data_IF_005658837037
#
_entry.id   IF_005658837037
#
_cell.length_a   1.000
_cell.length_b   1.000
_cell.length_c   1.000
_cell.angle_alpha   90.00
_cell.angle_beta   90.00
_cell.angle_gamma   90.00
#
_symmetry.space_group_name_H-M   'P 1'
#
loop_
_entity.id
_entity.type
_entity.pdbx_description
1 polymer ?
#
# COMPACT_ATOMS: atom_id res chain seq x y z
N UNK A 1 23.89 11.11 14.41
CA UNK A 1 22.53 10.68 14.55
C UNK A 1 22.48 10.67 13.12
N UNK A 2 21.51 9.98 12.42
CA UNK A 2 21.29 9.97 10.75
C UNK A 2 19.83 10.91 11.18
N UNK A 3 20.05 11.90 9.74
CA UNK A 3 18.86 13.20 9.09
C UNK A 3 18.35 12.19 7.93
N UNK A 4 16.84 11.78 8.65
CA UNK A 4 15.99 11.30 7.18
C UNK A 4 16.17 12.68 6.18
N UNK A 5 15.87 13.95 6.71
CA UNK A 5 15.58 15.15 5.87
C UNK A 5 14.44 14.99 5.15
N UNK A 6 13.67 15.03 6.52
CA UNK A 6 12.11 14.79 5.70
C UNK A 6 10.93 15.65 6.81
N UNK A 7 11.70 16.51 7.48
CA UNK A 7 10.90 17.70 8.24
C UNK A 7 10.06 18.09 7.04
N UNK A 8 8.99 18.79 7.16
CA UNK A 8 8.34 20.01 6.32
C UNK A 8 7.68 19.24 4.76
N UNK A 9 8.17 18.08 4.41
CA UNK A 9 7.53 17.51 3.28
C UNK A 9 6.07 17.12 3.65
N UNK A 10 6.00 17.22 2.08
CA UNK A 10 4.19 16.34 2.01
C UNK A 10 4.54 15.22 1.38
N UNK A 11 3.54 14.24 1.66
CA UNK A 11 3.32 12.66 1.58
C UNK A 11 2.24 12.40 1.03
N UNK A 12 1.83 11.95 -0.25
CA UNK A 12 0.69 11.51 -0.50
C UNK A 12 0.29 10.12 -0.34
N UNK A 13 -0.55 9.71 0.52
CA UNK A 13 -0.38 7.75 0.84
C UNK A 13 -1.82 7.04 0.12
N UNK A 14 -1.63 6.43 -0.07
CA UNK A 14 -3.10 5.70 -0.64
C UNK A 14 -3.39 4.61 0.50
N UNK A 15 -4.55 3.76 0.38
CA UNK A 15 -5.25 3.06 1.06
C UNK A 15 -4.20 3.19 2.52
N UNK A 16 -4.85 3.98 3.21
CA UNK A 16 -3.99 4.63 4.48
C UNK A 16 -5.38 4.69 5.84
N UNK A 17 -5.91 3.99 5.69
CA UNK A 17 -6.77 3.93 6.73
C UNK A 17 -7.17 2.58 8.08
N UNK A 18 -5.90 2.18 7.04
CA UNK A 18 -5.45 0.67 8.31
C UNK A 18 -4.28 0.06 7.71
N UNK A 19 -4.43 -0.59 8.55
CA UNK A 19 -2.40 -1.84 8.10
C UNK A 19 -1.39 -0.94 7.61
N UNK A 20 -0.83 -1.37 6.65
CA UNK A 20 1.08 -0.81 6.25
C UNK A 20 0.57 0.63 6.27
N UNK A 21 -0.54 0.87 5.33
CA UNK A 21 -0.76 2.46 4.88
C UNK A 21 -0.91 3.36 5.96
N UNK A 22 -1.37 2.91 6.51
CA UNK A 22 -2.14 3.71 8.56
C UNK A 22 -0.47 3.67 9.22
N UNK A 23 -0.06 3.21 9.06
CA UNK A 23 1.54 2.37 9.85
C UNK A 23 2.87 3.82 9.50
N UNK A 24 2.51 3.75 7.94
CA UNK A 24 2.99 4.55 6.79
C UNK A 24 2.97 5.97 7.56
N UNK A 25 1.47 6.49 7.67
CA UNK A 25 1.21 7.74 8.00
C UNK A 25 1.71 8.18 9.24
N UNK A 26 1.50 7.27 10.11
CA UNK A 26 2.18 7.89 11.62
C UNK A 26 3.56 7.76 11.42
N UNK A 27 4.22 6.91 10.43
CA UNK A 27 5.52 7.24 10.71
C UNK A 27 6.45 8.35 9.89
N UNK A 28 5.78 8.43 9.13
CA UNK A 28 6.02 9.69 8.48
C UNK A 28 5.31 11.20 9.21
N UNK A 29 4.57 11.40 9.68
CA UNK A 29 4.13 12.21 10.79
C UNK A 29 5.44 12.44 11.55
N UNK A 30 5.73 11.16 12.14
CA UNK A 30 6.83 11.11 13.17
C UNK A 30 7.96 12.07 12.78
N UNK A 31 8.04 12.02 11.82
CA UNK A 31 9.48 12.62 11.06
C UNK A 31 9.13 14.21 10.76
N UNK A 32 7.97 14.67 11.05
CA UNK A 32 7.62 16.10 10.56
C UNK A 32 7.12 16.26 9.23
N UNK A 33 6.37 15.36 8.49
CA UNK A 33 5.91 15.49 7.33
C UNK A 33 4.20 15.54 7.46
N UNK A 34 3.93 16.87 6.66
CA UNK A 34 2.51 16.38 5.96
C UNK A 34 1.84 15.59 5.53
N UNK A 35 0.84 15.20 6.30
CA UNK A 35 0.10 13.82 5.45
C UNK A 35 -1.13 13.90 4.69
N UNK A 36 -1.24 14.18 3.49
CA UNK A 36 -2.34 13.64 3.00
C UNK A 36 -2.89 11.99 2.66
N UNK A 37 -3.67 11.46 3.27
CA UNK A 37 -4.08 10.13 3.46
C UNK A 37 -5.25 9.90 2.56
N UNK A 38 -5.55 9.01 1.45
CA UNK A 38 -6.67 8.61 0.51
C UNK A 38 -7.07 6.81 1.04
N UNK A 39 -8.63 6.72 0.71
CA UNK A 39 -8.56 5.82 1.18
C UNK A 39 -10.25 5.29 0.40
N UNK A 40 -10.09 3.85 -0.02
CA UNK A 40 -11.91 3.79 -0.37
C UNK A 40 -12.57 2.76 0.74
N UNK A 41 -13.75 2.97 0.99
CA UNK A 41 -14.52 2.09 1.60
C UNK A 41 -15.43 1.20 0.30
N UNK A 42 -14.67 0.34 0.30
CA UNK A 42 -15.65 -0.76 -0.62
C UNK A 42 -16.78 -1.20 0.02
N UNK A 43 -17.77 -1.87 -0.26
CA UNK A 43 -18.99 -2.36 0.24
C UNK A 43 -18.90 -4.12 0.96
N UNK A 44 -18.56 -4.12 2.03
CA UNK A 44 -18.48 -5.15 2.20
C UNK A 44 -19.61 -6.68 2.25
N UNK A 45 -19.40 -7.48 1.66
CA UNK A 45 -20.65 -8.70 1.81
C UNK A 45 -21.18 -9.20 3.45
N UNK A 46 -20.19 -8.70 4.11
CA UNK A 46 -20.84 -8.93 5.73
C UNK A 46 -21.65 -8.07 6.29
N UNK A 47 -22.61 -8.32 6.91
CA UNK A 47 -23.41 -7.52 7.90
C UNK A 47 -22.71 -6.63 9.04
N UNK A 48 -23.01 -5.70 8.98
CA UNK A 48 -22.50 -4.28 10.07
C UNK A 48 -22.57 -4.78 11.65
N UNK A 49 -23.17 -6.20 11.98
CA UNK A 49 -23.36 -6.56 13.48
C UNK A 49 -22.02 -7.56 13.29
N UNK A 50 -22.17 -8.55 12.45
CA UNK A 50 -20.58 -9.14 11.83
C UNK A 50 -19.13 -8.27 11.65
N UNK A 51 -19.59 -7.07 11.25
CA UNK A 51 -18.06 -6.50 11.13
C UNK A 51 -17.73 -6.14 12.86
N UNK A 52 -18.44 -5.72 13.60
CA UNK A 52 -18.62 -4.72 14.88
C UNK A 52 -18.41 -6.08 15.65
N UNK A 53 -18.50 -7.30 15.81
CA UNK A 53 -18.05 -8.29 16.60
C UNK A 53 -16.79 -8.62 16.30
N UNK A 54 -16.74 -8.92 14.84
CA UNK A 54 -15.25 -9.09 14.55
C UNK A 54 -14.12 -7.83 14.95
N UNK A 55 -14.31 -6.70 15.28
CA UNK A 55 -13.81 -5.88 15.79
C UNK A 55 -13.44 -5.88 17.33
N UNK A 56 -14.41 -6.43 17.62
CA UNK A 56 -14.47 -6.58 19.37
C UNK A 56 -13.39 -7.71 19.99
N UNK A 57 -13.81 -8.63 18.53
CA UNK A 57 -13.09 -9.97 18.96
C UNK A 57 -11.62 -9.71 18.79
N UNK A 58 -11.36 -8.86 17.66
CA UNK A 58 -9.97 -8.65 17.70
C UNK A 58 -9.09 -9.70 17.14
N UNK A 59 -9.67 -11.15 16.42
CA UNK A 59 -9.24 -12.00 15.79
C UNK A 59 -9.11 -11.96 14.08
N UNK A 60 -7.97 -12.37 13.91
CA UNK A 60 -7.54 -12.08 12.10
C UNK A 60 -8.58 -12.93 11.80
N UNK A 61 -8.63 -12.75 10.24
CA UNK A 61 -9.68 -13.10 9.17
C UNK A 61 -10.32 -11.99 8.31
N UNK A 62 -10.99 -13.02 7.37
CA UNK A 62 -11.47 -12.03 6.73
C UNK A 62 -12.46 -11.37 7.00
N UNK A 63 -13.12 -11.45 7.66
CA UNK A 63 -14.37 -10.40 8.57
C UNK A 63 -13.30 -9.67 9.29
N UNK A 64 -12.90 -9.64 10.14
CA UNK A 64 -11.78 -8.36 10.68
C UNK A 64 -11.52 -7.51 9.79
N UNK A 65 -10.44 -8.06 8.69
CA UNK A 65 -9.95 -7.22 7.62
C UNK A 65 -11.23 -6.40 6.77
N UNK A 66 -12.17 -7.40 6.31
CA UNK A 66 -13.24 -6.18 5.98
C UNK A 66 -13.50 -5.06 7.21
N UNK A 67 -13.65 -5.36 8.29
CA UNK A 67 -13.94 -4.48 8.60
C UNK A 67 -13.19 -3.36 9.14
N UNK A 68 -11.91 -3.25 9.17
CA UNK A 68 -10.77 -2.78 9.07
C UNK A 68 -10.71 -1.85 7.90
N UNK A 69 -11.27 -2.25 6.55
CA UNK A 69 -11.57 -2.06 5.52
C UNK A 69 -12.64 -0.77 5.44
N UNK A 70 -13.31 -0.69 6.03
CA UNK A 70 -14.74 -0.17 6.33
C UNK A 70 -14.61 1.33 7.43
N UNK A 71 -13.34 1.18 8.30
CA UNK A 71 -12.88 2.14 8.79
C UNK A 71 -12.86 3.23 8.02
N UNK A 72 -13.17 4.94 8.19
CA UNK A 72 -13.00 5.52 7.63
C UNK A 72 -11.03 6.44 8.50
N UNK A 73 -10.37 7.34 7.71
CA UNK A 73 -8.94 7.37 8.25
C UNK A 73 -9.36 8.50 9.15
N UNK A 74 -10.36 9.05 9.64
CA UNK A 74 -10.35 10.02 10.76
C UNK A 74 -9.54 9.64 11.90
N UNK A 75 -9.14 7.90 12.65
CA UNK A 75 -8.69 7.97 13.70
C UNK A 75 -7.43 7.92 13.46
N UNK A 76 -6.96 7.49 11.93
CA UNK A 76 -5.44 7.85 11.49
C UNK A 76 -5.13 9.70 11.81
N UNK A 77 -5.91 10.38 11.38
CA UNK A 77 -5.63 11.52 11.27
C UNK A 77 -5.81 11.77 12.72
N UNK A 78 -6.40 11.80 13.36
CA UNK A 78 -6.62 11.94 14.82
C UNK A 78 -5.51 11.26 15.82
N UNK A 79 -5.04 10.26 15.36
CA UNK A 79 -3.62 10.14 16.50
C UNK A 79 -2.63 10.79 15.82
N UNK A 80 -2.18 10.99 14.58
CA UNK A 80 -0.94 12.72 14.13
C UNK A 80 -1.16 13.79 14.74
N UNK A 81 -2.90 14.15 14.68
CA UNK A 81 -2.86 15.47 15.27
C UNK A 81 -2.87 15.38 16.72
N UNK A 82 -2.48 14.67 17.49
CA UNK A 82 -2.71 14.47 19.08
C UNK A 82 -1.49 14.43 19.31
N UNK A 83 -0.58 14.20 18.14
CA UNK A 83 1.12 13.83 18.47
C UNK A 83 1.52 15.10 17.91
N UNK A 84 1.35 15.83 17.76
CA UNK A 84 1.27 17.25 17.08
C UNK A 84 1.61 17.22 15.55
N UNK A 85 1.16 16.29 15.28
CA UNK A 85 1.31 15.95 13.09
C UNK A 85 0.44 16.61 12.83
N UNK A 86 0.65 16.80 11.47
CA UNK A 86 -0.45 17.31 10.42
C UNK A 86 -0.94 16.47 9.57
N UNK A 87 -1.89 16.32 9.24
CA UNK A 87 -2.69 15.18 8.16
C UNK A 87 -4.21 15.41 7.82
N UNK A 88 -4.41 15.21 6.57
CA UNK A 88 -5.42 15.29 6.55
C UNK A 88 -6.18 14.15 5.58
N UNK A 89 -7.09 13.45 5.66
CA UNK A 89 -7.64 12.58 4.77
C UNK A 89 -8.89 12.83 3.77
N UNK A 90 -8.76 11.78 2.54
CA UNK A 90 -9.80 12.15 1.29
C UNK A 90 -10.73 10.65 1.22
N UNK A 91 -11.53 10.45 1.03
CA UNK A 91 -12.05 9.12 0.38
C UNK A 91 -12.51 9.45 -1.12
N UNK A 92 -12.04 8.40 -1.78
CA UNK A 92 -11.70 8.18 -3.69
C UNK A 92 -11.25 6.68 -4.10
N UNK A 93 -12.70 6.57 -4.82
CA UNK A 93 -12.23 5.17 -5.56
C UNK A 93 -11.14 5.95 -6.68
N UNK A 94 -10.01 4.66 -6.58
CA UNK A 94 -9.30 5.16 -7.54
C UNK A 94 -9.05 4.23 -8.88
N UNK A 95 -10.02 3.66 -8.99
CA UNK A 95 -10.82 3.20 -10.38
C UNK A 95 -11.05 4.10 -11.34
N UNK A 96 -11.96 5.21 -10.62
CA UNK A 96 -12.09 6.65 -11.29
C UNK A 96 -10.46 7.54 -11.68
N UNK A 97 -10.27 7.70 -13.26
CA UNK A 97 -9.49 8.11 -13.47
C UNK A 97 -9.45 9.32 -12.59
N UNK A 98 -10.99 10.40 -12.78
CA UNK A 98 -10.55 11.37 -12.33
C UNK A 98 -10.37 11.84 -10.87
N UNK A 99 -10.54 11.35 -9.90
CA UNK A 99 -10.36 11.10 -8.87
C UNK A 99 -8.78 11.01 -8.53
N UNK A 100 -7.52 11.21 -9.21
CA UNK A 100 -6.30 10.81 -9.42
C UNK A 100 -5.85 12.51 -9.17
N UNK A 101 -6.17 13.52 -10.70
CA UNK A 101 -5.76 14.48 -10.58
C UNK A 101 -6.96 15.32 -8.97
N UNK A 102 -7.84 15.13 -8.65
CA UNK A 102 -8.43 15.71 -7.43
C UNK A 102 -7.86 16.08 -6.12
N UNK A 103 -7.26 14.49 -5.86
CA UNK A 103 -6.37 14.19 -4.88
C UNK A 103 -5.14 14.89 -4.73
N UNK A 104 -4.45 15.16 -5.59
CA UNK A 104 -3.77 16.19 -5.94
C UNK A 104 -3.61 17.36 -5.63
N UNK A 105 -5.08 17.94 -6.41
CA UNK A 105 -5.57 19.42 -5.96
C UNK A 105 -5.99 19.85 -4.75
N UNK A 106 -6.50 19.17 -3.76
CA UNK A 106 -6.79 18.58 -2.62
C UNK A 106 -5.87 18.91 -1.79
N UNK A 107 -4.86 17.69 -2.08
CA UNK A 107 -3.22 17.70 -1.24
C UNK A 107 -2.48 19.41 -1.05
N UNK A 108 -2.09 19.68 -2.64
CA UNK A 108 -1.84 20.94 -2.72
C UNK A 108 -2.36 22.16 -2.19
N UNK A 109 -3.79 21.97 -2.44
CA UNK A 109 -4.62 23.33 -1.67
C UNK A 109 -4.34 23.27 -0.10
N UNK A 110 -4.01 22.16 0.65
CA UNK A 110 -4.21 21.76 2.22
C UNK A 110 -3.15 21.40 2.78
N UNK A 111 -1.72 21.25 2.37
CA UNK A 111 -0.78 20.98 2.56
C UNK A 111 0.42 21.54 1.82
N UNK A 112 0.35 21.18 1.01
CA UNK A 112 1.19 21.62 -0.31
C UNK A 112 1.84 20.98 -1.44
N UNK A 113 2.87 20.81 -2.17
CA UNK A 113 2.81 20.49 -3.39
C UNK A 113 3.65 18.93 -2.78
N UNK A 114 3.04 18.26 -3.40
CA UNK A 114 3.41 16.48 -2.65
C UNK A 114 4.87 15.81 -3.42
N UNK A 115 5.88 15.99 -2.29
CA UNK A 115 7.13 15.54 -2.35
C UNK A 115 7.33 13.83 -2.40
N UNK A 116 6.23 13.46 -2.13
CA UNK A 116 6.71 11.89 -1.74
C UNK A 116 5.05 11.19 -2.41
N UNK A 117 5.50 10.34 -3.35
CA UNK A 117 4.08 9.66 -3.12
C UNK A 117 4.43 8.25 -3.02
N UNK A 118 2.98 7.46 -1.71
CA UNK A 118 3.63 6.51 -1.79
C UNK A 118 1.99 5.40 -2.33
N UNK A 119 2.06 4.70 -3.10
CA UNK A 119 0.88 3.88 -3.49
C UNK A 119 0.99 2.71 -2.65
N UNK A 120 -0.20 2.32 -2.02
CA UNK A 120 -0.31 1.06 -0.99
C UNK A 120 -1.45 0.86 -1.16
N UNK A 121 -2.63 1.25 -2.19
CA UNK A 121 -3.83 0.73 -2.23
C UNK A 121 -3.89 -0.54 -3.00
N UNK A 122 -4.80 -1.43 -3.13
CA UNK A 122 -4.88 -2.53 -3.40
C UNK A 122 -6.32 -3.14 -3.26
N UNK A 123 -6.43 -3.97 -4.46
CA UNK A 123 -7.84 -4.50 -4.64
C UNK A 123 -6.94 -6.39 -4.43
N UNK A 124 -7.91 -6.97 -4.00
CA UNK A 124 -7.39 -8.26 -3.85
C UNK A 124 -8.87 -9.12 -3.42
N UNK A 125 -9.13 -10.54 -4.54
CA UNK A 125 -10.13 -11.30 -4.97
C UNK A 125 -9.50 -12.59 -5.24
N UNK A 126 -9.93 -13.61 -3.97
CA UNK A 126 -8.85 -14.93 -4.47
C UNK A 126 -9.55 -15.61 -5.89
N UNK A 127 -8.02 -16.13 -6.52
CA UNK A 127 -9.08 -16.60 -7.58
C UNK A 127 -7.58 -17.43 -7.84
N UNK A 128 -8.16 -18.89 -8.62
CA UNK A 128 -7.69 -19.57 -9.32
C UNK A 128 -7.98 -20.29 -10.17
N UNK A 129 -6.86 -20.60 -11.28
CA UNK A 129 -6.98 -21.66 -12.77
C UNK A 129 -7.30 -22.90 -12.44
N UNK A 130 -7.16 -23.44 -10.73
CA UNK A 130 -7.88 -24.79 -11.04
C UNK A 130 -9.25 -24.88 -10.58
N UNK A 131 -9.65 -25.19 -10.94
CA UNK A 131 -11.54 -25.61 -10.85
C UNK A 131 -11.95 -26.52 -9.42
N UNK A 132 -10.73 -27.22 -8.97
CA UNK A 132 -10.66 -28.12 -8.05
C UNK A 132 -10.52 -27.16 -6.51
N UNK A 133 -9.66 -26.66 -6.70
CA UNK A 133 -9.21 -25.46 -5.51
C UNK A 133 -10.39 -24.57 -5.37
N UNK A 134 -11.12 -23.80 -6.58
CA UNK A 134 -12.48 -23.08 -6.69
C UNK A 134 -13.88 -23.75 -6.20
N UNK A 135 -13.77 -25.11 -6.02
CA UNK A 135 -14.79 -25.52 -5.83
C UNK A 135 -14.86 -26.09 -4.23
N UNK A 136 -14.21 -26.06 -3.59
CA UNK A 136 -13.96 -25.99 -1.84
C UNK A 136 -12.07 -26.29 -1.73
N UNK A 137 -11.18 -26.42 -2.19
CA UNK A 137 -9.89 -26.40 -2.16
C UNK A 137 -9.57 -25.50 -1.50
N UNK A 138 -9.54 -24.39 -1.82
CA UNK A 138 -8.90 -23.06 -1.16
C UNK A 138 -10.37 -22.12 -0.56
N UNK A 139 -10.67 -21.90 0.78
CA UNK A 139 -11.87 -21.04 0.85
C UNK A 139 -11.71 -19.78 -0.07
N UNK A 140 -12.97 -19.32 -0.03
CA UNK A 140 -13.32 -17.95 -1.07
C UNK A 140 -12.54 -17.71 -2.16
N UNK A 141 -11.83 -18.86 -2.56
CA UNK A 141 -11.64 -18.81 -4.23
C UNK A 141 -12.62 -19.15 -5.20
N UNK A 142 -12.22 -18.22 -6.48
CA UNK A 142 -13.28 -18.76 -7.48
C UNK A 142 -12.18 -18.81 -8.91
N UNK A 143 -13.23 -19.20 -10.23
CA UNK A 143 -12.43 -19.24 -11.29
C UNK A 143 -12.33 -17.77 -11.62
N UNK A 144 -11.31 -17.07 -12.59
CA UNK A 144 -11.08 -15.65 -12.87
C UNK A 144 -11.97 -15.52 -14.01
N UNK A 145 -12.55 -14.04 -14.09
CA UNK A 145 -13.69 -13.61 -14.86
C UNK A 145 -12.97 -12.63 -15.43
N UNK A 146 -13.39 -12.02 -17.14
CA UNK A 146 -13.22 -10.50 -17.32
C UNK A 146 -13.29 -9.54 -16.19
N UNK A 147 -14.19 -9.74 -15.81
CA UNK A 147 -14.90 -8.29 -14.69
C UNK A 147 -13.65 -8.43 -13.03
N UNK A 148 -12.88 -9.58 -13.00
CA UNK A 148 -12.05 -9.36 -11.67
C UNK A 148 -11.11 -9.58 -12.45
N UNK A 149 -10.75 -9.81 -13.61
CA UNK A 149 -8.70 -9.60 -14.17
C UNK A 149 -8.98 -7.67 -13.92
N UNK A 150 -10.00 -7.23 -14.54
CA UNK A 150 -10.09 -5.89 -15.12
C UNK A 150 -10.08 -4.97 -14.02
N UNK A 151 -10.89 -5.32 -12.57
CA UNK A 151 -11.07 -4.90 -11.23
C UNK A 151 -9.45 -4.73 -10.99
N UNK A 152 -8.95 -5.83 -10.78
CA UNK A 152 -7.71 -6.02 -10.30
C UNK A 152 -6.62 -5.55 -11.40
N UNK A 153 -6.21 -5.18 -12.22
CA UNK A 153 -5.21 -4.08 -13.06
C UNK A 153 -6.42 -2.75 -13.55
N UNK A 154 -7.40 -2.65 -12.96
CA UNK A 154 -7.62 -1.19 -12.65
C UNK A 154 -7.29 -0.60 -11.19
N UNK A 155 -7.40 -1.48 -10.04
CA UNK A 155 -6.64 -0.74 -9.10
C UNK A 155 -5.36 -0.75 -8.55
N UNK A 156 -4.75 -2.26 -9.00
CA UNK A 156 -3.68 -2.69 -8.87
C UNK A 156 -2.26 -1.82 -9.98
N UNK A 157 -2.39 -1.96 -11.13
CA UNK A 157 -1.81 -1.24 -12.07
C UNK A 157 -2.20 -0.20 -12.38
N UNK A 158 -3.20 0.08 -13.06
CA UNK A 158 -3.72 1.46 -13.52
C UNK A 158 -3.47 2.69 -12.65
N UNK A 159 -4.13 2.59 -11.71
CA UNK A 159 -4.04 3.49 -10.82
C UNK A 159 -2.67 4.42 -10.14
N UNK A 160 -2.25 2.93 -10.39
CA UNK A 160 -0.61 3.12 -9.73
C UNK A 160 0.36 3.80 -11.02
N UNK A 161 -0.17 3.79 -12.11
CA UNK A 161 0.93 4.54 -13.42
C UNK A 161 0.27 5.85 -13.56
N UNK A 162 -0.82 6.00 -13.41
CA UNK A 162 -1.86 7.16 -13.37
C UNK A 162 -0.96 8.04 -12.41
N UNK A 163 -1.02 7.85 -11.38
CA UNK A 163 -0.62 8.33 -9.72
C UNK A 163 0.90 8.80 -10.14
N UNK A 164 1.79 8.07 -10.60
CA UNK A 164 3.05 8.23 -11.02
C UNK A 164 3.09 9.07 -12.14
N UNK A 165 2.30 9.41 -13.07
CA UNK A 165 2.32 10.18 -14.23
C UNK A 165 1.57 11.34 -13.85
N UNK A 166 0.86 11.86 -12.82
CA UNK A 166 0.19 12.89 -12.02
C UNK A 166 1.11 13.60 -11.16
N UNK A 167 1.51 12.99 -10.42
CA UNK A 167 2.72 13.27 -9.33
C UNK A 167 4.48 13.57 -10.67
N UNK A 168 4.70 12.77 -11.40
CA UNK A 168 5.57 13.43 -12.66
C UNK A 168 5.30 14.81 -12.85
N UNK A 169 3.81 15.01 -14.11
CA UNK A 169 3.40 16.43 -14.15
C UNK A 169 4.09 17.53 -13.42
N UNK A 170 3.35 17.17 -12.06
CA UNK A 170 3.04 18.58 -11.16
C UNK A 170 4.97 18.70 -10.67
N UNK A 171 5.28 17.84 -10.03
CA UNK A 171 6.75 17.81 -9.85
C UNK A 171 7.64 18.58 -10.91
N UNK A 172 7.36 18.51 -12.56
CA UNK A 172 7.98 19.26 -13.67
C UNK A 172 7.87 20.63 -13.88
N UNK A 173 6.48 20.70 -13.41
CA UNK A 173 5.50 22.24 -13.54
C UNK A 173 6.00 23.42 -12.57
N UNK A 174 6.33 22.49 -11.12
CA UNK A 174 6.84 23.57 -10.38
C UNK A 174 8.29 23.54 -10.31
N UNK A 175 9.13 22.93 -11.17
CA UNK A 175 10.42 23.03 -11.37
C UNK A 175 11.51 22.33 -9.78
N UNK A 176 10.79 21.23 -9.46
CA UNK A 176 11.45 20.39 -8.35
C UNK A 176 12.17 19.87 -9.03
N UNK A 177 13.79 18.61 -8.08
CA UNK A 177 14.55 18.71 -8.71
C UNK A 177 14.88 17.59 -7.03
N UNK A 178 13.96 17.12 -6.76
CA UNK A 178 13.92 15.95 -5.69
C UNK A 178 12.46 15.47 -5.39
N UNK A 179 12.12 14.21 -5.61
CA UNK A 179 11.27 13.69 -5.48
C UNK A 179 11.58 12.39 -5.37
N UNK A 180 10.02 11.40 -4.52
CA UNK A 180 10.21 10.36 -4.21
C UNK A 180 8.66 9.23 -4.72
N UNK A 181 8.83 8.09 -5.39
CA UNK A 181 7.80 7.29 -5.56
C UNK A 181 8.12 5.77 -4.47
N UNK A 182 7.34 5.46 -3.97
CA UNK A 182 7.20 4.33 -3.56
C UNK A 182 5.90 3.68 -3.63
N UNK A 183 6.20 1.85 -4.27
CA UNK A 183 5.01 1.66 -4.41
C UNK A 183 4.80 0.53 -3.98
N UNK A 184 3.76 -0.41 -3.58
CA UNK A 184 3.83 -2.01 -2.94
C UNK A 184 3.35 -2.51 -3.48
N UNK A 185 4.27 -3.81 -3.73
CA UNK A 185 3.73 -5.17 -4.53
C UNK A 185 3.15 -5.83 -3.39
N UNK A 186 4.30 -7.61 -3.68
CA UNK A 186 4.02 -8.49 -2.79
C UNK A 186 5.25 -9.02 -2.97
N UNK A 187 5.67 -9.98 -2.13
CA UNK A 187 6.57 -11.16 -2.35
C UNK A 187 6.06 -12.29 -2.91
N UNK A 188 4.93 -12.30 -3.59
CA UNK A 188 4.36 -13.59 -3.93
C UNK A 188 3.92 -12.95 -5.44
N UNK A 189 4.34 -11.58 -5.79
CA UNK A 189 4.36 -11.14 -7.24
C UNK A 189 4.28 -12.15 -8.24
N UNK A 190 5.55 -12.71 -8.21
CA UNK A 190 6.02 -14.08 -9.53
C UNK A 190 4.96 -14.86 -9.52
N UNK A 191 4.60 -15.30 -8.25
CA UNK A 191 3.24 -16.48 -8.46
C UNK A 191 2.44 -16.37 -7.45
N UNK A 192 1.00 -16.63 -7.55
CA UNK A 192 0.67 -16.88 -6.21
C UNK A 192 -0.55 -17.97 -6.83
N UNK A 193 -0.38 -18.99 -5.38
CA UNK A 193 -1.34 -20.24 -5.65
C UNK A 193 -2.84 -19.98 -5.10
N UNK A 194 -4.02 -19.74 -5.61
CA UNK A 194 -5.36 -19.06 -5.44
C UNK A 194 -5.27 -17.36 -5.60
N UNK A 195 -4.24 -16.76 -5.57
CA UNK A 195 -4.44 -15.19 -6.12
C UNK A 195 -3.73 -14.89 -7.45
N UNK A 196 -4.20 -15.56 -8.33
CA UNK A 196 -3.38 -15.30 -9.71
C UNK A 196 -3.65 -14.16 -10.26
N UNK A 197 -4.78 -13.22 -10.25
CA UNK A 197 -5.06 -11.87 -10.91
C UNK A 197 -3.98 -10.99 -9.76
N UNK A 198 -3.99 -11.31 -8.41
CA UNK A 198 -3.69 -10.14 -7.36
C UNK A 198 -1.90 -10.36 -7.99
N UNK A 199 -1.40 -11.24 -7.77
CA UNK A 199 0.10 -11.49 -8.28
C UNK A 199 0.28 -11.34 -9.82
N UNK A 200 -0.26 -11.02 -10.62
CA UNK A 200 -0.17 -10.66 -11.84
C UNK A 200 -0.01 -8.95 -12.15
N UNK A 201 -1.26 -8.71 -10.97
CA UNK A 201 -1.36 -7.04 -11.10
C UNK A 201 -0.46 -6.21 -10.19
N UNK A 202 0.05 -7.09 -9.47
CA UNK A 202 1.25 -6.85 -8.53
C UNK A 202 2.36 -6.60 -9.58
N UNK A 203 2.58 -7.57 -10.07
CA UNK A 203 3.93 -7.75 -11.19
C UNK A 203 4.04 -6.49 -11.77
N UNK A 204 2.72 -6.46 -12.71
CA UNK A 204 2.78 -4.98 -13.75
C UNK A 204 3.23 -4.01 -12.67
N UNK A 205 3.23 -3.71 -11.82
CA UNK A 205 3.57 -2.49 -10.84
C UNK A 205 5.56 -2.49 -10.87
N UNK A 206 5.65 -3.73 -10.39
CA UNK A 206 7.49 -3.93 -10.51
C UNK A 206 7.86 -3.18 -12.06
N UNK A 207 7.11 -3.45 -12.95
CA UNK A 207 7.46 -3.31 -14.08
C UNK A 207 7.72 -1.79 -14.73
N UNK A 208 6.06 -0.96 -14.38
CA UNK A 208 6.08 0.25 -14.54
C UNK A 208 7.15 0.76 -13.57
N UNK A 209 7.15 0.36 -12.20
CA UNK A 209 8.61 0.86 -11.57
C UNK A 209 9.58 0.99 -11.89
N UNK A 210 10.22 -0.04 -12.41
CA UNK A 210 11.27 -0.40 -13.06
C UNK A 210 11.82 0.88 -14.27
N UNK A 211 10.42 0.94 -14.92
CA UNK A 211 10.66 2.25 -16.47
C UNK A 211 10.57 3.25 -15.84
N UNK A 212 10.17 3.79 -15.03
CA UNK A 212 9.92 4.92 -14.53
C UNK A 212 11.08 5.33 -13.40
N UNK A 213 11.74 4.41 -12.68
CA UNK A 213 12.92 4.43 -12.01
C UNK A 213 14.09 5.18 -13.17
N UNK A 214 13.46 4.43 -14.51
CA UNK A 214 14.74 4.65 -15.64
C UNK A 214 14.63 5.77 -16.48
N UNK A 215 13.61 6.45 -16.21
CA UNK A 215 13.39 7.59 -17.30
C UNK A 215 13.31 8.92 -16.32
N UNK A 216 12.80 8.61 -14.47
CA UNK A 216 12.94 9.90 -14.31
C UNK A 216 13.49 9.84 -13.21
N UNK A 217 14.33 9.67 -13.29
CA UNK A 217 15.97 9.54 -12.38
C UNK A 217 16.62 11.13 -13.16
N UNK A 218 16.33 11.34 -14.09
CA UNK A 218 16.84 12.60 -14.96
C UNK A 218 16.45 13.87 -14.38
N UNK A 219 15.14 13.74 -13.36
CA UNK A 219 14.12 14.18 -12.69
C UNK A 219 14.64 15.22 -11.30
N UNK A 220 15.36 14.19 -10.76
CA UNK A 220 16.10 13.95 -9.68
C UNK A 220 14.85 13.51 -8.95
N UNK A 221 13.95 12.23 -9.47
CA UNK A 221 12.90 11.45 -8.83
C UNK A 221 13.15 9.82 -8.92
N UNK A 222 13.45 9.45 -7.70
CA UNK A 222 13.75 8.07 -7.29
C UNK A 222 12.22 7.12 -7.19
N UNK A 223 12.09 6.08 -7.99
CA UNK A 223 11.01 4.89 -7.68
C UNK A 223 11.23 3.59 -7.35
N UNK A 224 11.17 3.31 -6.09
CA UNK A 224 11.56 2.35 -5.64
C UNK A 224 10.11 1.25 -5.37
N UNK A 225 10.49 0.05 -5.09
CA UNK A 225 9.33 -1.24 -4.78
C UNK A 225 10.03 -2.11 -3.30
N UNK A 226 8.25 -1.89 -2.58
CA UNK A 226 8.08 -2.30 -1.39
C UNK A 226 7.52 -3.72 -1.59
N UNK A 227 7.79 -5.17 -1.60
CA UNK A 227 7.38 -6.00 -1.38
C UNK A 227 7.42 -6.86 -0.52
N UNK A 228 6.07 -6.73 0.63
CA UNK A 228 5.56 -7.06 2.11
C UNK A 228 5.52 -8.95 1.67
N UNK A 229 6.11 -9.23 2.87
CA UNK A 229 5.90 -11.02 2.94
C UNK A 229 4.31 -10.59 3.83
N UNK A 230 3.80 -11.63 4.69
CA UNK A 230 2.81 -11.92 5.76
C UNK A 230 2.91 -10.82 6.51
N UNK A 231 2.12 -9.58 6.95
CA UNK A 231 2.22 -8.51 7.82
C UNK A 231 0.90 -8.83 8.04
N UNK A 232 0.58 -8.75 10.04
CA UNK A 232 -0.59 -9.04 10.19
C UNK A 232 -1.21 -6.84 10.11
N UNK A 233 -2.02 -7.48 8.72
CA UNK A 233 -3.01 -6.08 8.65
C UNK A 233 -4.54 -6.60 9.17
N UNK A 234 -4.50 -7.62 9.79
CA UNK A 234 -5.99 -8.00 10.36
C UNK A 234 -6.86 -9.42 9.63
N UNK A 235 -6.14 -9.78 8.48
CA UNK A 235 -6.15 -11.05 7.87
C UNK A 235 -5.91 -12.33 8.14
N UNK A 236 -4.80 -12.06 8.47
CA UNK A 236 -3.89 -13.51 9.15
C UNK A 236 -4.88 -13.67 10.72
N UNK A 237 -5.09 -15.17 10.48
CA UNK A 237 -5.65 -15.94 11.80
C UNK A 237 -4.86 -16.49 12.63
N UNK A 238 -5.18 -16.26 13.84
CA UNK A 238 -4.25 -16.99 14.76
C UNK A 238 -3.90 -18.16 14.62
N UNK A 239 -4.44 -19.07 13.91
CA UNK A 239 -3.83 -20.59 13.60
C UNK A 239 -3.02 -20.31 12.35
N UNK A 240 -3.28 -19.23 11.61
CA UNK A 240 -1.81 -19.22 10.02
C UNK A 240 -1.10 -18.38 11.16
N UNK A 241 -1.17 -17.41 11.76
CA UNK A 241 -0.15 -16.76 12.40
C UNK A 241 0.94 -17.54 13.03
N UNK A 242 0.60 -18.75 13.67
CA UNK A 242 1.39 -19.67 14.37
C UNK A 242 2.01 -20.43 13.19
N UNK A 243 1.84 -20.66 12.03
CA UNK A 243 2.27 -21.64 11.02
C UNK A 243 3.31 -20.36 9.97
N UNK A 244 2.86 -19.37 9.98
CA UNK A 244 3.85 -18.40 9.09
C UNK A 244 4.71 -17.93 10.37
N UNK A 245 4.80 -18.16 11.56
CA UNK A 245 5.87 -17.17 12.32
C UNK A 245 7.14 -18.61 12.60
N UNK A 246 6.90 -19.76 12.28
CA UNK A 246 7.25 -21.11 11.95
C UNK A 246 8.31 -21.78 10.74
N UNK A 247 7.49 -20.86 9.84
CA UNK A 247 8.38 -20.70 8.83
C UNK A 247 9.15 -19.36 7.82
N UNK A 248 9.15 -18.59 9.25
CA UNK A 248 9.07 -17.18 9.51
C UNK A 248 10.80 -17.26 9.21
N UNK A 249 12.17 -16.58 8.63
CA UNK A 249 13.36 -17.02 9.93
C UNK A 249 13.64 -16.23 11.13
N UNK A 250 13.17 -14.87 10.71
CA UNK A 250 12.79 -13.79 12.17
C UNK A 250 11.73 -14.50 13.23
N UNK A 251 11.18 -15.51 12.87
CA UNK A 251 10.30 -16.41 13.56
C UNK A 251 8.95 -15.22 14.47
N UNK A 252 8.01 -14.47 13.54
CA UNK A 252 7.04 -14.05 13.49
C UNK A 252 6.77 -13.42 12.57
N UNK A 253 5.39 -13.08 12.30
CA UNK A 253 4.75 -12.82 11.08
C UNK A 253 4.61 -11.22 11.17
N UNK A 254 5.13 -10.58 10.37
CA UNK A 254 5.61 -8.95 10.40
C UNK A 254 4.27 -7.97 10.97
N UNK A 255 4.63 -7.09 11.44
CA UNK A 255 3.73 -6.05 11.90
C UNK A 255 3.91 -4.52 10.42
N UNK A 256 2.80 -4.05 10.55
CA UNK A 256 2.71 -2.90 9.52
C UNK A 256 3.93 -1.86 9.77
N UNK A 257 4.48 -1.73 11.11
CA UNK A 257 5.52 -1.00 10.99
C UNK A 257 6.82 -1.17 10.22
N UNK A 258 6.97 -2.78 10.46
CA UNK A 258 8.03 -3.32 9.64
C UNK A 258 8.04 -2.53 8.35
N UNK A 259 7.01 -3.22 7.60
CA UNK A 259 6.86 -2.22 6.09
C UNK A 259 7.00 -0.58 6.35
N UNK A 260 6.64 0.14 7.44
CA UNK A 260 6.46 1.49 7.24
C UNK A 260 7.61 2.07 7.42
N UNK A 261 8.68 1.57 8.40
CA UNK A 261 10.02 2.09 8.59
C UNK A 261 10.73 1.75 7.12
N UNK A 262 10.60 0.81 6.41
CA UNK A 262 12.02 0.68 4.79
C UNK A 262 11.43 1.93 4.05
N UNK A 263 9.54 2.24 3.73
CA UNK A 263 9.10 3.53 3.30
C UNK A 263 9.80 4.34 4.00
N UNK A 264 9.50 4.88 4.81
CA UNK A 264 10.26 6.04 5.50
C UNK A 264 11.74 6.23 4.76
N UNK A 265 12.33 5.20 5.20
CA UNK A 265 13.53 5.12 4.72
C UNK A 265 13.69 5.50 3.12
N UNK A 266 13.22 4.76 2.32
CA UNK A 266 13.20 4.90 1.13
C UNK A 266 12.51 6.28 0.50
N UNK A 267 12.02 6.97 1.52
CA UNK A 267 11.53 7.97 1.17
C UNK A 267 13.11 8.99 1.32
N UNK A 268 13.59 8.83 2.78
CA UNK A 268 15.09 9.42 3.00
C UNK A 268 16.25 10.30 2.49
N UNK A 269 17.00 11.32 2.53
CA UNK A 269 17.69 11.28 2.50
C UNK A 269 18.63 10.19 1.85
N UNK A 270 18.70 8.94 2.81
CA UNK A 270 19.77 8.31 2.86
C UNK A 270 19.75 6.83 1.63
N UNK A 271 18.70 7.34 1.20
CA UNK A 271 18.30 6.48 0.24
C UNK A 271 18.34 7.36 -1.14
N UNK A 272 18.93 8.27 -1.34
CA UNK A 272 18.89 9.17 -2.69
C UNK A 272 19.83 8.76 -3.29
N UNK A 273 20.33 7.71 -3.53
CA UNK A 273 21.24 6.74 -4.39
C UNK A 273 20.54 5.34 -4.67
N UNK A 274 19.10 5.25 -3.99
CA UNK A 274 18.41 3.82 -4.33
C UNK A 274 17.39 4.19 -5.56
N UNK A 275 17.27 3.40 -6.72
CA UNK A 275 16.32 3.65 -7.70
C UNK A 275 15.98 2.21 -8.12
N UNK A 276 15.06 2.15 -8.86
CA UNK A 276 14.49 0.76 -9.58
C UNK A 276 14.34 -0.32 -8.65
N UNK A 277 14.79 -0.49 -7.14
CA UNK A 277 15.10 -1.90 -6.77
C UNK A 277 13.84 -2.01 -6.00
N UNK A 278 13.69 -3.31 -5.97
CA UNK A 278 12.25 -4.42 -5.38
C UNK A 278 13.34 -4.51 -4.24
N UNK A 279 12.38 -4.31 -2.72
CA UNK A 279 12.83 -4.52 -1.82
C UNK A 279 12.05 -5.51 -0.99
N UNK A 280 12.19 -6.77 -0.51
CA UNK A 280 11.45 -7.90 -0.10
C UNK A 280 11.26 -7.27 1.69
N UNK A 281 10.14 -7.69 2.20
CA UNK A 281 10.10 -6.88 3.88
C UNK A 281 9.25 -8.08 4.11
N UNK A 282 9.96 -9.11 4.54
CA UNK A 282 9.12 -10.70 4.92
C UNK A 282 9.70 -11.16 5.84
N UNK A 283 10.63 -10.96 6.68
CA UNK A 283 11.06 -11.54 8.02
C UNK A 283 12.09 -12.43 7.24
N UNK A 284 12.36 -12.84 5.87
CA UNK A 284 12.56 -13.82 4.82
C UNK A 284 11.84 -15.13 5.05
N UNK A 285 10.78 -15.00 5.30
CA UNK A 285 9.71 -15.78 4.27
C UNK A 285 9.66 -16.44 3.51
N UNK A 286 9.66 -15.43 2.17
CA UNK A 286 10.53 -15.39 0.87
C UNK A 286 11.09 -14.87 0.34
N UNK A 287 12.71 -15.37 0.05
CA UNK A 287 13.85 -14.68 -0.42
C UNK A 287 13.73 -15.63 -1.33
N UNK A 288 13.84 -14.16 -2.68
CA UNK A 288 14.32 -14.41 -4.29
C UNK A 288 15.67 -15.02 -4.60
N UNK A 289 15.45 -16.30 -4.88
CA UNK A 289 16.65 -16.88 -5.72
C UNK A 289 17.36 -16.28 -7.04
#
# INVERSE_FOLDING_TARGET
>A
MIDPQLEGKVVLITGANHGIGAATALAFAAQGCSVMLTYYREASPFSDEELAKAREAGMGGDVLYRAQQQRSADGVVRAIHERGGTAVAHEADLVDPDNIALLFDLCEAQLGPVDILVNNHTYCVLETFDPALASGGVSGARLPTAATINAHFAVNARAYALLMLEYVRRHRDRGATRGRIINLSTDAADRHVANVSYAASKHAIESYSRSAATELGRYGITVNVVAPGPIQTGYITPEDEAMIARGTPLGRVGAPEDVADVIVFLASEQAHWLTGQLLYVGGGWKMPQ
#
